data_IF_272223870709
#
_entry.id   IF_272223870709
#
_cell.length_a   1.000
_cell.length_b   1.000
_cell.length_c   1.000
_cell.angle_alpha   90.00
_cell.angle_beta   90.00
_cell.angle_gamma   90.00
#
_symmetry.space_group_name_H-M   'P 1'
#
loop_
_entity.id
_entity.type
_entity.pdbx_description
1 polymer ?
#
# COMPACT_ATOMS: atom_id res chain seq x y z
N UNK A 1 3.93 4.08 -33.14
CA UNK A 1 2.35 3.92 -32.52
C UNK A 1 1.94 2.56 -31.52
N UNK A 2 2.47 3.01 -30.69
CA UNK A 2 2.19 2.05 -29.10
C UNK A 2 2.00 2.87 -28.73
N UNK A 3 0.52 2.16 -28.05
CA UNK A 3 -0.44 3.20 -26.47
C UNK A 3 -1.31 4.21 -27.05
N UNK A 4 -2.31 3.48 -27.76
CA UNK A 4 -3.34 3.12 -27.71
C UNK A 4 -4.29 2.24 -27.85
N UNK A 5 -4.29 1.39 -26.86
CA UNK A 5 -5.44 0.97 -26.77
C UNK A 5 -5.59 -0.01 -25.52
N UNK A 6 -6.25 0.16 -24.57
CA UNK A 6 -6.62 -0.53 -22.97
C UNK A 6 -5.68 -1.53 -22.34
N UNK A 7 -4.60 -1.85 -22.83
CA UNK A 7 -3.28 -2.75 -22.08
C UNK A 7 -2.26 -2.70 -22.21
N UNK A 8 -1.97 -1.74 -21.11
CA UNK A 8 -0.12 -1.25 -21.12
C UNK A 8 0.59 -2.74 -20.60
N UNK A 9 1.23 -3.47 -21.72
CA UNK A 9 2.38 -4.40 -21.41
C UNK A 9 3.70 -4.17 -20.89
N UNK A 10 4.03 -4.87 -20.11
CA UNK A 10 5.27 -4.26 -19.10
C UNK A 10 6.59 -5.10 -19.83
N UNK A 11 6.27 -6.13 -21.05
CA UNK A 11 7.12 -7.04 -21.13
C UNK A 11 7.57 -5.77 -22.38
N UNK A 12 6.19 -5.49 -23.38
CA UNK A 12 6.90 -4.78 -24.47
C UNK A 12 7.57 -3.48 -23.78
N UNK A 13 6.90 -2.60 -22.88
CA UNK A 13 7.35 -1.54 -22.04
C UNK A 13 9.13 -1.90 -21.71
N UNK A 14 9.26 -2.78 -21.47
CA UNK A 14 10.81 -3.25 -21.02
C UNK A 14 11.59 -2.96 -22.00
N UNK A 15 11.01 -3.64 -23.28
CA UNK A 15 12.16 -4.00 -24.19
C UNK A 15 12.23 -2.73 -25.07
N UNK A 16 10.64 -1.84 -25.13
CA UNK A 16 11.39 -0.22 -25.34
C UNK A 16 11.65 0.37 -24.90
N UNK A 17 12.23 0.58 -23.39
CA UNK A 17 13.01 0.99 -22.14
C UNK A 17 14.21 0.58 -22.66
N UNK A 18 14.57 -0.76 -23.05
CA UNK A 18 16.29 -0.92 -23.31
C UNK A 18 16.45 -0.25 -24.87
N UNK A 19 15.77 -0.54 -25.55
CA UNK A 19 15.79 0.12 -27.20
C UNK A 19 15.91 1.97 -27.04
N UNK A 20 15.89 2.31 -25.83
CA UNK A 20 15.39 3.66 -25.67
C UNK A 20 16.59 4.36 -24.94
N UNK A 21 17.22 3.61 -24.01
CA UNK A 21 17.85 4.30 -22.70
C UNK A 21 18.83 5.64 -22.89
N UNK A 22 19.65 5.40 -23.87
CA UNK A 22 19.93 6.73 -24.42
C UNK A 22 19.63 7.80 -24.71
N UNK A 23 18.15 7.62 -24.80
CA UNK A 23 17.09 9.25 -25.64
C UNK A 23 16.71 9.54 -24.09
N UNK A 24 16.62 8.61 -22.80
CA UNK A 24 15.95 8.89 -22.01
C UNK A 24 16.54 10.34 -21.21
N UNK A 25 15.94 11.56 -20.58
CA UNK A 25 16.04 12.38 -19.43
C UNK A 25 15.77 11.92 -18.36
N UNK A 26 16.81 12.04 -17.24
CA UNK A 26 16.76 11.15 -16.15
C UNK A 26 16.19 12.76 -14.89
N UNK A 27 15.36 12.36 -13.95
CA UNK A 27 15.30 13.45 -13.37
C UNK A 27 14.86 13.13 -12.27
N UNK A 28 15.49 13.09 -11.07
CA UNK A 28 15.45 12.33 -9.35
C UNK A 28 14.69 13.17 -8.68
N UNK A 29 13.77 13.04 -7.85
CA UNK A 29 12.93 13.75 -6.76
C UNK A 29 13.25 13.16 -5.16
N UNK A 30 13.66 13.87 -4.63
CA UNK A 30 13.57 13.22 -2.71
C UNK A 30 11.76 14.03 -2.69
N UNK A 31 11.15 12.73 -2.19
CA UNK A 31 10.28 13.32 -1.28
C UNK A 31 9.39 12.95 0.15
N UNK A 32 8.77 13.67 0.75
CA UNK A 32 8.33 13.04 2.18
C UNK A 32 7.46 12.40 2.10
N UNK A 33 6.93 12.18 3.52
CA UNK A 33 5.59 11.71 3.93
C UNK A 33 4.74 12.13 3.90
N UNK A 34 4.71 13.12 2.90
CA UNK A 34 3.18 13.96 1.94
C UNK A 34 3.40 13.86 0.89
N UNK A 35 4.40 12.98 0.41
CA UNK A 35 4.45 12.61 -0.65
C UNK A 35 4.77 14.37 -1.63
N UNK A 36 5.46 15.15 -1.22
CA UNK A 36 5.90 16.24 -1.37
C UNK A 36 6.91 16.23 -2.05
N UNK A 37 7.72 16.36 -3.56
CA UNK A 37 8.68 16.34 -4.41
C UNK A 37 9.68 16.94 -4.48
N UNK A 38 10.92 17.10 -4.51
CA UNK A 38 12.07 17.93 -4.17
C UNK A 38 12.94 17.76 -5.16
N UNK A 39 13.03 18.40 -6.31
CA UNK A 39 14.22 17.93 -7.65
C UNK A 39 15.61 17.98 -6.97
N UNK A 40 16.31 16.99 -7.36
CA UNK A 40 17.53 17.12 -7.44
C UNK A 40 18.45 17.26 -8.74
N UNK A 41 19.28 17.65 -8.81
CA UNK A 41 20.01 18.59 -10.07
C UNK A 41 21.37 17.60 -9.86
N UNK A 42 21.36 17.08 -10.82
CA UNK A 42 22.56 15.78 -11.49
C UNK A 42 23.47 16.16 -12.20
N UNK A 43 24.19 15.69 -12.19
CA UNK A 43 25.46 15.55 -13.42
C UNK A 43 25.52 14.42 -14.32
N UNK A 44 25.99 14.16 -15.42
CA UNK A 44 25.32 13.52 -17.00
C UNK A 44 26.13 11.82 -16.01
N UNK A 45 27.15 12.00 -14.92
CA UNK A 45 27.63 10.59 -14.91
C UNK A 45 26.75 10.13 -13.90
N UNK A 46 26.03 10.83 -12.85
CA UNK A 46 25.36 10.40 -12.05
C UNK A 46 23.79 10.22 -13.26
N UNK A 47 23.57 10.91 -13.83
CA UNK A 47 22.36 10.51 -14.63
C UNK A 47 22.81 8.70 -15.40
N UNK A 48 23.63 8.77 -15.59
CA UNK A 48 24.47 7.20 -16.10
C UNK A 48 24.46 6.33 -14.87
N UNK A 49 24.52 6.81 -13.73
CA UNK A 49 24.81 6.06 -12.57
C UNK A 49 23.15 5.62 -12.11
N UNK A 50 22.34 6.39 -12.09
CA UNK A 50 20.66 6.29 -11.71
C UNK A 50 20.10 5.51 -12.99
N UNK A 51 20.62 5.77 -14.48
CA UNK A 51 19.66 4.66 -15.51
C UNK A 51 20.26 3.02 -15.02
N UNK A 52 21.55 3.07 -14.35
CA UNK A 52 22.47 1.65 -14.07
C UNK A 52 21.20 0.85 -13.15
N UNK A 53 20.93 1.62 -11.97
CA UNK A 53 20.78 1.65 -10.83
C UNK A 53 19.15 1.28 -10.34
N UNK A 54 18.43 2.26 -11.51
CA UNK A 54 16.88 1.95 -11.75
C UNK A 54 16.55 1.55 -12.44
N UNK A 55 16.94 2.13 -14.34
CA UNK A 55 16.28 1.48 -15.28
C UNK A 55 16.88 -0.09 -15.65
N UNK A 56 18.09 0.02 -15.62
CA UNK A 56 18.69 -1.84 -15.94
C UNK A 56 18.04 -2.62 -15.23
N UNK A 57 18.42 -2.64 -13.84
CA UNK A 57 17.37 -3.35 -12.82
C UNK A 57 16.46 -3.74 -13.25
N UNK A 58 15.46 -2.88 -13.24
CA UNK A 58 14.23 -2.87 -13.69
C UNK A 58 13.50 -3.91 -14.90
N UNK A 59 14.21 -3.23 -16.25
CA UNK A 59 14.49 -4.32 -17.64
C UNK A 59 14.90 -5.22 -16.86
N UNK A 60 16.11 -5.37 -16.36
CA UNK A 60 16.89 -7.43 -16.33
C UNK A 60 15.90 -7.94 -15.41
N UNK A 61 15.01 -7.27 -14.85
CA UNK A 61 13.86 -8.36 -13.58
C UNK A 61 12.81 -8.72 -14.77
N UNK A 62 12.32 -7.91 -15.55
CA UNK A 62 11.08 -7.78 -16.70
C UNK A 62 11.67 -9.30 -17.58
N UNK A 63 12.62 -8.93 -18.03
CA UNK A 63 13.27 -9.39 -18.67
C UNK A 63 13.36 -11.12 -18.55
N UNK A 64 13.93 -11.51 -17.15
CA UNK A 64 14.19 -12.62 -16.17
C UNK A 64 12.65 -13.39 -16.16
N UNK A 65 11.66 -12.16 -15.74
CA UNK A 65 10.59 -12.65 -15.49
C UNK A 65 10.00 -13.57 -16.78
N UNK A 66 9.59 -12.70 -17.85
CA UNK A 66 9.71 -13.08 -19.00
C UNK A 66 10.05 -14.42 -19.27
N UNK A 67 11.05 -14.79 -19.06
CA UNK A 67 11.89 -15.67 -19.39
C UNK A 67 11.34 -17.33 -18.95
N UNK A 68 11.21 -16.44 -17.46
CA UNK A 68 10.56 -18.02 -16.30
C UNK A 68 9.25 -18.26 -16.42
N UNK A 69 8.37 -17.25 -17.21
CA UNK A 69 6.54 -17.34 -17.50
C UNK A 69 6.17 -16.37 -16.06
N UNK A 70 7.02 -15.43 -15.77
CA UNK A 70 6.19 -14.42 -14.68
C UNK A 70 4.85 -14.00 -15.43
N UNK A 71 4.01 -14.10 -14.33
CA UNK A 71 2.31 -13.54 -14.62
C UNK A 71 2.65 -12.48 -13.70
N UNK A 72 1.52 -11.12 -14.82
CA UNK A 72 1.28 -10.24 -14.20
C UNK A 72 -0.07 -10.02 -13.72
N UNK A 73 -0.67 -9.64 -12.47
CA UNK A 73 -1.81 -10.02 -11.98
C UNK A 73 -2.18 -8.31 -11.26
N UNK A 74 -3.82 -8.33 -10.90
CA UNK A 74 -3.88 -7.25 -10.26
C UNK A 74 -3.28 -7.36 -8.64
N UNK A 75 -3.11 -6.72 -7.77
CA UNK A 75 -2.79 -6.55 -6.73
C UNK A 75 -3.43 -7.07 -5.55
N UNK A 76 -4.74 -5.94 -6.14
CA UNK A 76 -5.94 -6.30 -5.21
C UNK A 76 -7.12 -7.95 -5.32
N UNK A 77 -6.79 -8.82 -6.49
CA UNK A 77 -7.25 -10.23 -6.91
C UNK A 77 -6.36 -11.31 -6.44
N UNK A 78 -5.46 -10.91 -6.24
CA UNK A 78 -4.18 -11.96 -6.37
C UNK A 78 -3.32 -12.64 -5.03
N UNK A 79 -3.07 -13.31 -4.97
CA UNK A 79 -1.95 -13.98 -3.71
C UNK A 79 -0.38 -13.42 -4.29
N UNK A 80 0.55 -13.09 -3.61
CA UNK A 80 1.85 -12.81 -4.13
C UNK A 80 2.42 -14.61 -4.21
N UNK A 81 2.62 -14.67 -5.28
CA UNK A 81 3.50 -15.79 -5.56
C UNK A 81 4.92 -15.40 -6.05
N UNK A 82 6.08 -16.14 -5.90
CA UNK A 82 7.22 -16.06 -6.29
C UNK A 82 7.62 -15.41 -8.17
N UNK A 83 6.42 -16.13 -8.94
CA UNK A 83 6.41 -16.17 -10.29
C UNK A 83 5.29 -14.86 -10.53
N UNK A 84 4.75 -14.39 -9.91
CA UNK A 84 3.95 -12.93 -9.80
C UNK A 84 4.29 -11.78 -9.30
N UNK A 85 3.92 -10.46 -10.51
CA UNK A 85 4.42 -9.70 -10.64
C UNK A 85 3.08 -9.03 -10.64
N UNK A 86 2.89 -8.34 -9.51
CA UNK A 86 1.51 -7.55 -8.57
C UNK A 86 1.52 -5.49 -9.47
N UNK A 87 0.53 -5.61 -9.99
CA UNK A 87 0.13 -4.06 -10.19
C UNK A 87 -1.29 -3.66 -9.83
N UNK A 88 -1.18 -2.13 -9.86
CA UNK A 88 -2.45 -1.65 -9.60
C UNK A 88 -2.58 -0.56 -10.31
N UNK A 89 -4.07 -0.06 -10.78
CA UNK A 89 -4.37 1.02 -11.81
C UNK A 89 -3.89 2.37 -11.01
N UNK A 90 -3.18 3.09 -10.74
CA UNK A 90 -2.61 4.55 -10.37
C UNK A 90 -3.00 5.52 -9.79
N UNK A 91 -4.85 5.42 -10.86
CA UNK A 91 -5.36 6.09 -9.80
C UNK A 91 -6.58 5.40 -8.61
N UNK A 92 -6.04 4.31 -8.63
CA UNK A 92 -6.38 3.27 -7.11
C UNK A 92 -5.70 3.64 -6.16
N UNK A 93 -4.03 3.81 -6.54
CA UNK A 93 -3.24 4.40 -5.46
C UNK A 93 -2.84 5.59 -4.88
N UNK A 94 -4.09 6.26 -4.15
CA UNK A 94 -3.64 7.58 -3.77
C UNK A 94 -2.30 8.08 -3.48
N UNK A 95 -1.71 7.84 -2.92
CA UNK A 95 -0.31 8.47 -2.68
C UNK A 95 0.79 8.35 -3.87
N UNK A 96 0.53 7.20 -4.61
CA UNK A 96 1.63 6.83 -5.93
C UNK A 96 0.66 8.31 -6.73
N UNK A 97 -0.28 8.22 -7.20
CA UNK A 97 -1.04 9.53 -8.12
C UNK A 97 -0.93 10.24 -7.75
N UNK A 98 -1.09 11.37 -6.22
CA UNK A 98 -0.47 12.68 -5.89
C UNK A 98 0.86 12.65 -6.16
N UNK A 99 1.82 12.28 -6.40
CA UNK A 99 3.42 11.76 -6.35
C UNK A 99 3.63 12.46 -7.55
N UNK A 100 3.14 11.40 -8.43
CA UNK A 100 3.23 11.60 -9.95
C UNK A 100 2.61 13.11 -10.25
N UNK A 101 1.14 13.50 -10.16
CA UNK A 101 0.68 14.60 -10.06
C UNK A 101 1.95 15.82 -9.53
N UNK A 102 2.05 15.99 -8.68
CA UNK A 102 2.73 17.05 -7.91
C UNK A 102 3.93 17.03 -8.67
N UNK A 103 4.51 16.01 -9.50
CA UNK A 103 6.18 15.71 -9.85
C UNK A 103 5.82 16.53 -11.61
N UNK A 104 4.56 15.92 -12.27
CA UNK A 104 4.21 16.60 -13.36
C UNK A 104 3.23 18.21 -13.75
N UNK A 105 2.73 18.18 -12.68
CA UNK A 105 1.94 19.46 -12.40
C UNK A 105 3.58 20.67 -11.97
N UNK A 106 4.17 20.55 -11.15
CA UNK A 106 5.74 21.46 -10.79
C UNK A 106 6.21 21.92 -11.99
N UNK A 107 6.59 22.92 -12.67
CA UNK A 107 6.75 23.93 -13.68
C UNK A 107 8.09 24.17 -12.10
N UNK A 108 9.02 23.75 -12.01
CA UNK A 108 9.76 23.84 -11.19
C UNK A 108 9.24 23.26 -9.56
N UNK A 109 9.19 21.65 -9.55
CA UNK A 109 9.62 21.16 -8.15
C UNK A 109 10.41 22.30 -7.31
N UNK A 110 10.43 22.51 -6.37
CA UNK A 110 11.16 23.01 -5.26
C UNK A 110 12.47 22.66 -5.52
N UNK A 111 13.62 23.16 -5.59
CA UNK A 111 14.89 22.00 -5.34
C UNK A 111 15.24 21.95 -3.93
N UNK A 112 15.55 20.57 -3.93
CA UNK A 112 16.21 20.32 -2.32
C UNK A 112 17.16 21.02 -1.93
N UNK A 113 16.76 21.93 -0.80
CA UNK A 113 17.87 22.57 -0.28
C UNK A 113 17.88 21.81 1.14
N UNK A 114 19.34 21.39 1.47
CA UNK A 114 20.00 20.91 2.57
C UNK A 114 20.10 21.77 3.68
N UNK A 115 19.98 22.53 3.41
CA UNK A 115 19.77 24.19 4.99
C UNK A 115 18.16 24.13 5.31
N UNK A 116 17.35 23.41 4.23
CA UNK A 116 15.86 23.73 5.04
C UNK A 116 14.90 22.68 4.96
N UNK A 117 15.81 21.44 4.27
CA UNK A 117 14.95 20.51 3.76
C UNK A 117 15.92 19.18 5.08
N UNK A 118 15.46 18.63 5.80
CA UNK A 118 15.77 17.75 6.44
C UNK A 118 15.99 16.21 5.50
N UNK A 119 17.14 15.85 5.05
CA UNK A 119 17.28 14.39 4.49
C UNK A 119 16.24 13.16 5.30
N UNK A 120 16.77 13.21 6.64
CA UNK A 120 16.10 12.10 7.48
C UNK A 120 14.62 12.29 7.34
N UNK A 121 14.24 13.17 7.17
CA UNK A 121 12.78 13.38 6.82
C UNK A 121 11.96 12.32 5.38
N UNK A 122 13.05 12.71 4.37
CA UNK A 122 12.51 12.43 3.35
C UNK A 122 12.44 10.63 3.25
N UNK A 123 11.30 10.55 2.58
CA UNK A 123 10.57 9.34 2.62
C UNK A 123 10.93 8.34 1.61
N UNK A 124 11.12 8.91 0.21
CA UNK A 124 11.54 8.13 -0.89
C UNK A 124 12.26 9.29 -1.90
N UNK A 125 13.15 8.20 -2.91
CA UNK A 125 13.44 8.72 -3.99
C UNK A 125 12.54 8.57 -5.44
N UNK A 126 11.85 9.15 -6.61
CA UNK A 126 11.65 8.77 -7.21
C UNK A 126 12.63 9.27 -8.52
N UNK A 127 12.23 8.21 -9.26
CA UNK A 127 13.36 9.08 -10.81
C UNK A 127 12.34 8.97 -11.88
N UNK A 128 12.39 9.96 -12.66
CA UNK A 128 11.67 10.40 -13.81
C UNK A 128 12.60 9.93 -15.08
N UNK A 129 11.93 9.04 -15.57
CA UNK A 129 12.05 8.84 -17.15
C UNK A 129 11.20 9.36 -18.36
N UNK A 130 11.71 10.21 -19.18
CA UNK A 130 11.48 10.96 -20.20
C UNK A 130 11.59 11.00 -21.37
N UNK A 131 11.33 10.53 -22.82
CA UNK A 131 11.88 10.71 -23.81
C UNK A 131 11.76 11.90 -24.76
N UNK A 132 13.74 12.37 -24.72
CA UNK A 132 13.15 13.30 -25.32
C UNK A 132 12.32 13.73 -25.91
N UNK A 133 12.52 13.15 -27.64
CA UNK A 133 11.28 13.61 -28.57
C UNK A 133 9.91 13.08 -28.30
N UNK A 134 9.43 12.33 -27.17
CA UNK A 134 7.96 12.44 -27.37
C UNK A 134 7.70 11.82 -25.50
N UNK A 135 7.52 13.39 -24.98
CA UNK A 135 7.54 13.62 -23.35
C UNK A 135 6.37 13.00 -22.73
N UNK A 136 5.21 12.28 -23.94
CA UNK A 136 3.95 11.52 -23.47
C UNK A 136 4.41 10.37 -23.03
N UNK A 137 5.83 10.17 -23.22
CA UNK A 137 6.52 8.18 -22.75
C UNK A 137 6.83 8.59 -21.69
N UNK A 138 6.60 9.03 -20.41
CA UNK A 138 7.00 9.42 -19.06
C UNK A 138 6.79 8.17 -18.32
N UNK A 139 7.44 7.65 -17.46
CA UNK A 139 7.44 6.57 -16.36
C UNK A 139 8.52 7.11 -14.94
N UNK A 140 7.97 6.52 -14.08
CA UNK A 140 9.02 6.70 -12.62
C UNK A 140 9.05 5.88 -11.68
N UNK A 141 10.61 5.57 -11.59
CA UNK A 141 11.01 4.09 -10.62
C UNK A 141 10.94 4.97 -9.62
N UNK A 142 10.57 3.90 -8.47
CA UNK A 142 10.27 4.82 -6.88
C UNK A 142 10.79 3.89 -6.01
N UNK A 143 11.79 4.23 -5.20
CA UNK A 143 12.77 3.17 -3.91
C UNK A 143 11.82 4.48 -2.53
N UNK A 144 11.79 3.50 -1.66
CA UNK A 144 11.99 4.00 -0.61
C UNK A 144 13.25 4.21 0.45
N UNK A 145 13.24 5.04 0.98
CA UNK A 145 14.81 5.59 1.52
C UNK A 145 14.59 4.69 3.35
N UNK A 146 15.08 4.01 3.67
CA UNK A 146 14.95 3.60 5.46
C UNK A 146 16.02 4.86 5.94
N UNK A 147 15.93 4.88 7.45
CA UNK A 147 16.88 5.61 7.75
C UNK A 147 17.70 5.41 8.02
N UNK A 148 18.23 4.28 7.80
CA UNK A 148 19.48 3.14 7.99
C UNK A 148 20.26 3.56 6.44
N UNK A 149 19.73 4.03 5.71
CA UNK A 149 20.36 4.48 4.41
C UNK A 149 21.08 5.93 4.47
N UNK A 150 20.44 6.93 5.15
CA UNK A 150 20.31 8.02 5.49
C UNK A 150 21.72 8.12 6.37
N UNK A 151 22.80 8.49 5.65
CA UNK A 151 24.12 8.95 6.31
C UNK A 151 24.05 9.75 7.04
N UNK A 152 24.00 10.02 7.82
CA UNK A 152 24.03 11.99 8.61
C UNK A 152 24.69 11.64 9.86
N UNK A 153 26.06 12.86 9.97
CA UNK A 153 26.67 13.12 11.03
C UNK A 153 27.10 11.93 12.33
N UNK A 154 27.16 10.38 11.50
CA UNK A 154 27.92 9.60 12.31
C UNK A 154 29.86 9.56 11.58
N UNK A 155 30.43 9.46 12.53
CA UNK A 155 31.64 8.95 12.41
C UNK A 155 31.69 7.06 11.41
N UNK A 156 31.43 7.77 9.88
CA UNK A 156 32.15 6.74 9.45
C UNK A 156 33.54 6.36 8.58
N UNK A 157 33.98 4.86 9.35
CA UNK A 157 35.14 4.51 8.77
C UNK A 157 35.46 3.98 7.55
N UNK A 158 36.69 4.43 7.02
CA UNK A 158 36.18 2.90 5.54
C UNK A 158 38.06 2.41 6.05
N UNK A 159 37.99 1.17 5.66
CA UNK A 159 39.55 0.49 5.87
C UNK A 159 39.97 0.99 4.11
N UNK A 160 41.07 1.47 3.81
CA UNK A 160 41.85 1.26 2.63
C UNK A 160 43.07 0.98 3.00
N UNK A 161 43.45 -0.46 2.50
CA UNK A 161 43.99 -1.21 2.58
C UNK A 161 44.77 -2.03 4.34
N UNK A 162 45.52 -1.57 4.84
CA UNK A 162 45.55 -1.53 6.07
C UNK A 162 45.53 -0.58 7.06
N UNK A 163 45.49 0.45 6.31
CA UNK A 163 44.59 2.05 7.59
C UNK A 163 43.40 2.12 7.48
N UNK A 164 42.56 2.82 8.45
CA UNK A 164 41.44 3.08 8.97
C UNK A 164 41.21 4.77 8.41
N UNK A 165 40.89 4.67 8.03
CA UNK A 165 40.27 6.10 7.48
C UNK A 165 39.36 7.01 7.61
N UNK A 166 39.05 8.47 8.47
CA UNK A 166 37.56 8.81 8.44
C UNK A 166 36.65 8.58 7.57
N UNK A 167 35.85 8.67 7.12
CA UNK A 167 35.26 9.12 5.52
C UNK A 167 33.91 10.06 6.04
N UNK A 168 34.13 11.01 5.39
CA UNK A 168 33.35 12.27 5.43
C UNK A 168 31.55 11.93 4.50
N UNK A 169 30.44 11.58 5.45
CA UNK A 169 29.78 10.94 4.98
C UNK A 169 28.34 11.95 4.52
N UNK A 170 28.46 13.04 5.62
CA UNK A 170 27.25 13.81 5.64
C UNK A 170 26.68 14.16 4.16
N UNK A 171 25.41 14.10 4.77
CA UNK A 171 24.10 13.78 3.22
C UNK A 171 24.34 12.69 2.28
N UNK A 172 24.95 11.59 2.86
CA UNK A 172 25.19 10.63 1.77
C UNK A 172 23.57 9.51 1.84
N UNK A 173 23.66 9.48 1.14
CA UNK A 173 22.66 8.16 0.56
C UNK A 173 22.82 7.16 0.02
N UNK A 174 22.87 5.78 0.87
CA UNK A 174 23.10 4.47 0.37
C UNK A 174 21.33 4.10 -0.40
N UNK A 175 21.47 4.25 -1.71
CA UNK A 175 20.68 3.21 -2.50
C UNK A 175 20.56 2.02 -2.44
N UNK A 176 19.24 1.32 -2.25
CA UNK A 176 18.86 0.17 -2.32
C UNK A 176 19.06 -0.79 -3.77
N UNK A 177 19.92 -1.88 -3.92
CA UNK A 177 19.68 -2.62 -5.51
C UNK A 177 18.73 -3.10 -5.91
N UNK A 178 17.92 -3.24 -4.83
CA UNK A 178 16.20 -3.74 -5.13
C UNK A 178 15.12 -3.10 -5.81
N UNK A 179 14.68 -3.49 -6.54
CA UNK A 179 13.45 -2.88 -7.05
C UNK A 179 12.35 -2.55 -6.62
N UNK A 180 11.64 -1.83 -6.38
CA UNK A 180 10.57 -1.83 -5.73
C UNK A 180 9.28 -1.29 -6.19
N UNK A 181 9.09 -0.20 -6.77
CA UNK A 181 7.83 0.33 -7.91
C UNK A 181 8.11 0.58 -9.17
N UNK A 182 7.35 0.54 -10.25
CA UNK A 182 7.60 1.33 -11.69
C UNK A 182 6.50 1.60 -11.59
N UNK A 183 6.09 3.00 -12.01
CA UNK A 183 4.65 3.54 -12.51
C UNK A 183 5.14 4.09 -13.59
N UNK A 184 4.06 3.06 -15.09
CA UNK A 184 4.36 3.50 -15.99
C UNK A 184 3.01 3.28 -16.95
N UNK A 185 2.46 3.61 -17.90
CA UNK A 185 1.26 3.29 -18.88
C UNK A 185 0.15 2.97 -17.49
N UNK A 186 -0.13 4.32 -16.92
CA UNK A 186 -1.50 4.55 -15.74
C UNK A 186 -1.14 3.08 -15.12
N UNK A 187 -0.29 3.03 -15.00
CA UNK A 187 -0.41 1.28 -13.75
C UNK A 187 1.23 1.45 -12.63
N UNK A 188 0.96 1.11 -11.63
CA UNK A 188 1.90 1.25 -10.69
C UNK A 188 2.15 -0.44 -10.39
N UNK A 189 3.34 -0.88 -10.42
CA UNK A 189 4.28 -2.36 -10.55
C UNK A 189 4.37 -2.43 -9.75
N UNK A 190 4.62 -3.30 -8.25
CA UNK A 190 5.06 -3.99 -7.18
C UNK A 190 5.95 -5.51 -7.20
N UNK A 191 7.32 -4.81 -7.44
CA UNK A 191 8.41 -5.56 -7.72
C UNK A 191 8.83 -6.31 -6.39
N UNK A 192 8.49 -5.16 -5.03
CA UNK A 192 8.41 -5.99 -3.71
C UNK A 192 7.18 -4.88 -3.08
N UNK A 193 5.99 -5.98 -3.02
CA UNK A 193 4.54 -5.73 -2.05
C UNK A 193 5.03 -5.26 -0.86
N UNK A 194 5.36 -5.71 0.06
CA UNK A 194 5.74 -4.99 1.35
C UNK A 194 6.57 -3.90 1.00
N UNK A 195 7.23 -3.35 0.29
CA UNK A 195 8.00 -2.72 0.46
C UNK A 195 6.98 -0.60 -0.41
N UNK A 196 6.35 -1.72 -1.30
CA UNK A 196 4.87 -0.83 -1.92
C UNK A 196 3.73 -0.66 -1.09
N UNK A 197 3.96 -1.51 0.22
CA UNK A 197 2.68 -1.08 0.94
C UNK A 197 3.21 -0.11 1.96
N UNK A 198 4.72 -0.35 2.40
CA UNK A 198 5.58 0.53 3.12
C UNK A 198 5.69 2.51 2.56
N UNK A 199 6.15 1.80 1.01
CA UNK A 199 6.26 3.42 0.59
C UNK A 199 5.40 4.28 0.06
N UNK A 200 3.93 3.74 -0.12
CA UNK A 200 2.69 4.42 -0.33
C UNK A 200 1.55 4.16 1.10
N UNK A 201 1.84 3.44 2.01
CA UNK A 201 1.02 3.38 2.93
C UNK A 201 -0.47 2.86 2.41
N UNK A 202 -0.31 1.97 1.67
CA UNK A 202 -1.54 1.48 0.74
C UNK A 202 -1.92 0.08 0.88
N UNK A 203 -2.53 -0.79 1.13
CA UNK A 203 -2.45 -1.98 0.64
C UNK A 203 -3.42 -2.46 -0.29
N UNK A 204 -3.40 -2.17 -1.39
CA UNK A 204 -4.15 -2.60 -2.32
C UNK A 204 -5.41 -4.04 -2.19
N UNK A 205 -4.65 -5.34 -1.58
CA UNK A 205 -5.41 -6.60 -1.45
C UNK A 205 -6.33 -6.40 -0.04
N UNK A 206 -6.06 -5.48 0.61
CA UNK A 206 -7.14 -5.07 1.45
C UNK A 206 -8.58 -4.22 1.26
N UNK A 207 -8.11 -3.25 0.23
CA UNK A 207 -9.37 -2.23 -0.34
C UNK A 207 -10.21 -3.64 -0.83
N UNK A 208 -10.02 -4.75 -1.89
CA UNK A 208 -10.67 -5.78 -2.37
C UNK A 208 -11.18 -6.85 -0.94
N UNK A 209 -10.36 -7.12 -0.19
CA UNK A 209 -10.73 -8.22 0.69
C UNK A 209 -12.12 -7.16 1.56
N UNK A 210 -11.96 -6.01 1.55
CA UNK A 210 -13.06 -5.26 2.26
C UNK A 210 -14.12 -4.91 1.27
N UNK A 211 -14.24 -4.76 0.66
CA UNK A 211 -15.26 -4.82 -0.70
C UNK A 211 -16.02 -5.90 -0.76
N UNK A 212 -15.16 -7.19 -1.00
CA UNK A 212 -15.87 -8.33 -1.04
C UNK A 212 -17.01 -8.81 0.56
N UNK A 213 -15.93 -8.62 1.23
CA UNK A 213 -16.80 -8.60 2.41
C UNK A 213 -17.70 -8.09 2.89
N UNK A 214 -18.20 -6.33 2.61
CA UNK A 214 -18.86 -5.62 2.24
C UNK A 214 -20.00 -6.11 1.58
N UNK A 215 -19.84 -6.99 0.90
CA UNK A 215 -20.86 -7.14 -0.40
C UNK A 215 -21.73 -8.26 0.29
N UNK A 216 -20.83 -9.21 0.81
CA UNK A 216 -21.73 -10.48 1.73
C UNK A 216 -21.73 -9.99 2.74
N UNK A 217 -21.63 -8.75 3.49
CA UNK A 217 -22.57 -8.32 4.34
C UNK A 217 -24.15 -7.87 4.03
N UNK A 218 -23.73 -7.24 3.35
CA UNK A 218 -24.63 -5.99 2.56
C UNK A 218 -25.60 -7.08 1.85
N UNK A 219 -25.59 -8.31 1.67
CA UNK A 219 -26.24 -9.54 0.92
C UNK A 219 -26.81 -10.06 1.98
N UNK A 220 -26.04 -10.84 3.11
CA UNK A 220 -26.45 -11.58 4.27
C UNK A 220 -27.11 -10.95 5.65
N UNK A 221 -27.13 -9.72 5.74
CA UNK A 221 -28.25 -9.01 6.63
C UNK A 221 -28.87 -8.16 6.49
N UNK A 222 -29.27 -7.72 5.11
CA UNK A 222 -29.47 -6.61 4.41
C UNK A 222 -29.88 -5.36 5.02
N UNK A 223 -28.52 -5.17 5.10
CA UNK A 223 -27.84 -3.89 5.75
C UNK A 223 -29.20 -2.68 4.78
N UNK A 224 -29.13 -2.03 5.40
CA UNK A 224 -29.93 -0.59 5.41
C UNK A 224 -29.17 0.67 5.78
N UNK A 225 -29.12 1.83 4.79
CA UNK A 225 -28.22 3.04 5.24
C UNK A 225 -29.38 4.28 4.71
N UNK A 226 -28.92 5.29 5.54
CA UNK A 226 -29.75 6.82 4.73
C UNK A 226 -29.21 6.94 3.62
N UNK A 227 -29.86 7.79 2.95
CA UNK A 227 -29.12 8.31 1.38
C UNK A 227 -28.02 8.63 1.26
N UNK A 228 -27.32 8.50 0.37
CA UNK A 228 -25.86 8.55 0.27
C UNK A 228 -24.90 8.25 1.39
N UNK A 229 -25.54 7.10 2.37
CA UNK A 229 -24.51 6.32 3.10
C UNK A 229 -24.52 4.99 2.72
N UNK A 230 -22.79 4.42 2.68
CA UNK A 230 -23.00 2.86 2.29
C UNK A 230 -21.55 2.84 3.50
N UNK A 231 -21.43 1.56 3.26
CA UNK A 231 -20.67 0.82 4.69
C UNK A 231 -18.89 0.77 3.78
N UNK A 232 -18.86 0.54 2.66
CA UNK A 232 -17.60 1.19 1.77
C UNK A 232 -17.15 2.61 2.30
N UNK A 233 -18.67 3.69 2.30
CA UNK A 233 -17.78 5.19 2.75
C UNK A 233 -17.28 5.05 4.29
N UNK A 234 -18.46 3.86 5.07
CA UNK A 234 -17.73 4.12 6.64
C UNK A 234 -16.83 3.87 6.55
N UNK A 235 -16.29 2.57 6.24
CA UNK A 235 -15.02 2.32 5.79
C UNK A 235 -13.51 3.06 5.71
N UNK A 236 -14.10 3.67 4.41
CA UNK A 236 -12.96 4.63 4.05
C UNK A 236 -12.73 5.47 5.00
N UNK A 237 -14.20 6.00 5.64
CA UNK A 237 -13.14 7.33 6.44
C UNK A 237 -13.10 6.72 7.80
N UNK A 238 -13.19 5.14 8.37
CA UNK A 238 -12.88 5.26 9.47
C UNK A 238 -11.83 3.84 9.34
N UNK A 239 -10.62 3.82 9.99
CA UNK A 239 -9.63 2.95 9.36
C UNK A 239 -9.83 1.71 10.46
N UNK A 240 -10.33 1.92 12.00
CA UNK A 240 -11.11 1.06 12.92
C UNK A 240 -11.86 -0.17 12.27
N UNK A 241 -12.64 0.95 11.47
CA UNK A 241 -13.85 -0.22 10.91
C UNK A 241 -13.07 -0.88 9.86
N UNK A 242 -12.76 -0.18 9.34
CA UNK A 242 -11.74 -1.50 7.91
C UNK A 242 -10.73 -2.59 8.37
N UNK A 243 -10.21 -2.16 9.20
CA UNK A 243 -9.32 -2.93 10.45
C UNK A 243 -9.94 -4.22 10.64
N UNK A 244 -11.29 -3.94 11.47
CA UNK A 244 -12.18 -5.09 11.90
C UNK A 244 -12.77 -5.92 11.39
N UNK A 245 -13.41 -5.35 9.51
CA UNK A 245 -14.07 -6.00 8.55
C UNK A 245 -12.93 -7.04 8.07
N UNK A 246 -11.30 -6.41 8.01
CA UNK A 246 -10.80 -7.50 7.58
C UNK A 246 -10.37 -8.67 8.50
N UNK A 247 -10.39 -8.84 9.65
CA UNK A 247 -10.43 -9.47 10.55
C UNK A 247 -11.82 -10.31 11.02
N UNK A 248 -12.64 -10.39 10.28
CA UNK A 248 -14.00 -10.88 10.28
C UNK A 248 -13.60 -12.29 9.61
N UNK A 249 -14.33 -13.32 10.41
CA UNK A 249 -14.18 -14.15 9.77
C UNK A 249 -15.86 -14.70 9.25
N UNK A 250 -15.50 -14.63 7.59
CA UNK A 250 -16.28 -14.59 7.30
C UNK A 250 -17.14 -16.27 6.75
N UNK A 251 -16.61 -17.05 7.09
CA UNK A 251 -16.85 -18.52 7.05
C UNK A 251 -17.54 -18.80 7.49
N UNK A 252 -17.61 -18.65 9.30
CA UNK A 252 -18.75 -18.69 10.33
C UNK A 252 -19.55 -17.46 10.30
N UNK A 253 -20.44 -16.89 9.78
CA UNK A 253 -21.17 -15.57 10.31
C UNK A 253 -22.20 -15.78 10.92
N UNK A 254 -22.63 -15.85 11.99
CA UNK A 254 -23.99 -15.97 12.63
C UNK A 254 -25.42 -15.92 11.63
N UNK A 255 -26.34 -16.53 12.03
CA UNK A 255 -27.91 -15.88 11.31
C UNK A 255 -28.25 -14.74 12.13
N UNK A 256 -28.69 -13.68 10.86
CA UNK A 256 -29.33 -12.75 11.65
C UNK A 256 -30.38 -12.75 12.92
N UNK A 257 -30.99 -13.90 13.48
CA UNK A 257 -31.54 -13.85 14.53
C UNK A 257 -30.67 -14.31 15.35
N UNK A 258 -29.73 -15.07 15.38
CA UNK A 258 -28.68 -14.92 16.33
C UNK A 258 -27.84 -13.72 16.60
N UNK A 259 -27.74 -12.65 15.57
CA UNK A 259 -27.11 -11.19 16.21
C UNK A 259 -28.05 -10.28 16.69
N UNK A 260 -29.64 -11.07 16.42
CA UNK A 260 -30.75 -9.82 17.18
C UNK A 260 -30.99 -10.30 18.51
N UNK A 261 -30.81 -11.31 19.18
CA UNK A 261 -30.95 -12.49 19.91
C UNK A 261 -29.71 -12.12 21.05
N UNK A 262 -28.48 -12.00 20.42
CA UNK A 262 -27.55 -11.26 21.04
C UNK A 262 -27.12 -9.85 21.13
N UNK A 263 -28.11 -8.86 20.44
CA UNK A 263 -27.51 -7.32 20.87
C UNK A 263 -28.63 -7.47 21.91
N UNK A 264 -30.20 -8.39 22.43
CA UNK A 264 -30.65 -7.83 23.36
C UNK A 264 -30.16 -8.49 24.11
N UNK A 265 -29.37 -9.61 24.42
CA UNK A 265 -28.62 -9.99 25.78
C UNK A 265 -26.92 -9.08 26.04
N UNK A 266 -26.68 -8.24 25.11
CA UNK A 266 -25.83 -7.72 25.49
C UNK A 266 -26.49 -5.84 25.72
N UNK A 267 -27.24 -6.15 25.64
CA UNK A 267 -28.15 -4.55 25.82
C UNK A 267 -28.00 -3.25 24.75
N UNK A 268 -27.52 -4.17 23.46
CA UNK A 268 -26.99 -3.34 22.46
C UNK A 268 -28.32 -2.83 21.82
N UNK A 269 -27.87 -1.19 21.19
CA UNK A 269 -29.37 -0.78 20.60
C UNK A 269 -29.04 -1.39 18.93
N UNK A 270 -29.16 -2.48 18.61
CA UNK A 270 -29.13 -3.34 17.14
C UNK A 270 -30.97 -2.34 16.65
N UNK A 271 -30.58 -1.57 15.25
CA UNK A 271 -31.88 -1.22 14.73
C UNK A 271 -32.46 -1.90 13.50
N UNK A 272 -33.08 -2.34 13.31
CA UNK A 272 -33.57 -3.41 12.50
C UNK A 272 -35.08 -2.78 11.14
N UNK A 273 -35.14 -2.93 10.12
CA UNK A 273 -36.32 -2.02 9.26
C UNK A 273 -37.44 -3.60 9.94
N UNK A 274 -38.77 -2.54 9.23
CA UNK A 274 -39.99 -3.73 8.79
C UNK A 274 -39.23 -5.29 7.82
N UNK A 275 -38.40 -5.06 6.62
CA UNK A 275 -37.78 -6.15 5.95
C UNK A 275 -36.96 -6.83 6.66
N UNK A 276 -36.35 -7.04 7.83
CA UNK A 276 -35.36 -7.57 9.03
C UNK A 276 -34.06 -6.98 8.50
N UNK A 277 -34.06 -5.85 7.83
CA UNK A 277 -32.82 -5.74 7.86
C UNK A 277 -31.68 -4.85 8.82
N UNK A 278 -31.03 -4.86 8.68
CA UNK A 278 -29.88 -4.20 9.83
C UNK A 278 -29.85 -2.73 9.43
N UNK A 279 -30.10 -1.73 10.08
CA UNK A 279 -30.25 -0.55 9.94
C UNK A 279 -29.00 0.11 10.74
N UNK A 280 -27.98 0.97 9.57
CA UNK A 280 -26.77 1.27 10.10
C UNK A 280 -27.03 2.79 10.16
N UNK A 281 -26.63 3.61 10.63
CA UNK A 281 -27.15 5.42 10.78
C UNK A 281 -25.51 5.64 10.39
N UNK A 282 -24.80 5.01 11.13
CA UNK A 282 -23.41 5.87 11.12
C UNK A 282 -22.20 5.22 11.45
N UNK A 283 -21.07 5.16 12.01
CA UNK A 283 -19.67 4.84 11.81
C UNK A 283 -19.38 3.48 13.34
N UNK A 284 -20.25 4.10 14.04
CA UNK A 284 -20.63 3.59 15.68
C UNK A 284 -21.57 2.72 15.29
N UNK A 285 -22.44 2.69 14.14
CA UNK A 285 -23.67 1.44 13.80
C UNK A 285 -22.71 0.74 13.58
N UNK A 286 -21.95 0.44 12.50
CA UNK A 286 -21.28 -0.30 11.54
C UNK A 286 -20.26 -0.93 12.27
N UNK A 287 -19.86 -0.16 13.42
CA UNK A 287 -18.20 -0.85 14.10
C UNK A 287 -18.82 -1.84 15.27
N UNK A 288 -19.87 -1.35 15.29
CA UNK A 288 -20.84 -2.41 16.94
C UNK A 288 -21.79 -3.43 15.87
N UNK A 289 -21.72 -3.27 14.93
CA UNK A 289 -22.53 -4.56 14.04
C UNK A 289 -21.52 -5.51 13.78
N UNK A 290 -20.19 -4.67 13.14
CA UNK A 290 -18.82 -5.96 12.85
C UNK A 290 -18.10 -6.73 14.34
N UNK A 291 -18.56 -5.92 15.44
CA UNK A 291 -18.13 -6.32 16.49
C UNK A 291 -18.90 -7.64 17.08
N UNK A 292 -20.45 -7.24 16.87
CA UNK A 292 -21.05 -8.56 17.15
C UNK A 292 -21.04 -9.83 16.14
N UNK A 293 -20.54 -9.45 15.05
CA UNK A 293 -20.49 -10.59 14.10
C UNK A 293 -18.83 -11.39 14.34
N UNK A 294 -18.25 -10.44 15.68
CA UNK A 294 -16.80 -10.87 15.71
C UNK A 294 -16.58 -11.60 17.27
N UNK A 295 -17.78 -11.59 17.80
CA UNK A 295 -18.32 -12.46 19.00
C UNK A 295 -17.21 -11.37 19.79
N UNK A 296 -17.23 -9.92 19.83
CA UNK A 296 -16.45 -9.34 20.70
C UNK A 296 -16.63 -8.91 22.17
N UNK A 297 -18.22 -8.98 22.14
CA UNK A 297 -18.68 -8.59 23.55
C UNK A 297 -18.57 -9.80 24.48
N UNK A 298 -18.73 -9.67 25.50
CA UNK A 298 -18.79 -10.67 26.54
C UNK A 298 -18.86 -10.35 27.99
N UNK A 299 -19.86 -11.01 28.82
CA UNK A 299 -20.08 -10.83 29.96
C UNK A 299 -19.53 -11.50 30.71
N UNK A 300 -18.86 -11.01 32.03
CA UNK A 300 -18.32 -11.26 33.14
C UNK A 300 -19.25 -12.06 34.41
N UNK A 301 -19.04 -13.23 34.67
CA UNK A 301 -19.17 -13.77 35.21
C UNK A 301 -19.30 -13.81 36.72
N UNK A 302 -18.31 -13.05 36.92
CA UNK A 302 -18.83 -12.35 38.38
C UNK A 302 -19.32 -11.08 38.51
N UNK A 303 -19.31 -10.27 37.58
CA UNK A 303 -20.02 -8.72 37.92
C UNK A 303 -21.10 -8.55 37.25
N UNK A 304 -21.76 -9.60 36.60
CA UNK A 304 -23.27 -9.03 35.03
C UNK A 304 -22.60 -8.40 34.28
N UNK A 305 -21.60 -7.52 34.25
CA UNK A 305 -21.14 -6.50 33.63
C UNK A 305 -20.54 -6.87 32.03
N UNK A 306 -20.86 -6.10 31.16
CA UNK A 306 -20.69 -6.64 29.45
C UNK A 306 -19.28 -5.67 29.54
N UNK A 307 -18.21 -6.34 28.59
CA UNK A 307 -17.24 -5.63 28.10
C UNK A 307 -16.84 -6.09 26.50
N UNK A 308 -16.10 -5.01 25.33
CA UNK A 308 -16.18 -4.96 24.37
C UNK A 308 -14.67 -5.42 24.88
N UNK A 309 -13.86 -6.60 24.00
CA UNK A 309 -12.83 -7.03 23.96
C UNK A 309 -12.12 -7.24 22.57
N UNK A 310 -11.06 -6.41 22.51
CA UNK A 310 -10.46 -6.06 21.37
C UNK A 310 -9.53 -6.83 20.76
N UNK A 311 -9.05 -7.85 21.41
CA UNK A 311 -7.95 -8.62 21.19
C UNK A 311 -8.66 -10.24 22.51
N UNK A 312 -9.57 -11.22 21.61
CA UNK A 312 -9.65 -12.51 21.88
C UNK A 312 -8.67 -13.56 21.59
N UNK A 313 -7.93 -14.00 22.51
CA UNK A 313 -7.77 -15.28 22.48
C UNK A 313 -8.58 -16.98 22.55
N UNK A 314 -9.09 -17.08 22.03
CA UNK A 314 -9.77 -18.42 22.14
C UNK A 314 -8.76 -19.39 22.83
N UNK A 315 -9.07 -19.50 24.29
CA UNK A 315 -8.80 -20.34 25.55
C UNK A 315 -9.21 -22.03 25.11
N UNK A 316 -10.39 -21.79 23.92
CA UNK A 316 -11.31 -23.20 24.17
C UNK A 316 -12.24 -23.07 23.17
N UNK A 317 -12.33 -23.65 22.00
CA UNK A 317 -13.35 -24.01 21.33
C UNK A 317 -14.44 -25.28 22.00
N UNK A 318 -15.68 -24.96 21.46
CA UNK A 318 -16.09 -26.69 22.12
C UNK A 318 -15.61 -27.81 22.75
N UNK A 319 -14.31 -27.82 23.13
CA UNK A 319 -13.88 -28.80 23.20
C UNK A 319 -13.79 -28.67 24.80
N UNK A 320 -14.26 -29.76 25.35
CA UNK A 320 -14.37 -30.11 26.69
C UNK A 320 -13.64 -29.97 27.37
N UNK A 321 -13.50 -29.26 28.61
CA UNK A 321 -12.73 -29.19 29.53
C UNK A 321 -12.33 -29.96 29.87
N UNK A 322 -11.28 -30.80 29.36
CA UNK A 322 -10.31 -31.51 29.90
C UNK A 322 -9.02 -31.04 30.90
N UNK A 323 -9.82 -30.58 31.96
CA UNK A 323 -9.03 -30.08 33.66
C UNK A 323 -8.46 -31.65 33.52
N UNK A 324 -7.47 -31.51 33.08
CA UNK A 324 -6.54 -32.90 33.72
C UNK A 324 -5.46 -31.98 34.56
N UNK A 325 -5.60 -32.04 36.08
CA UNK A 325 -5.23 -31.78 37.27
C UNK A 325 -3.68 -32.20 37.20
#
# INVERSE_FOLDING_TARGET
>A
MVIMDNQFDIFQWASWADANKKDLIVSPFLFNKNYTPYALHTSEELEQQLKTLFLYDIISAVEMGAAIGLSVRDFAASEQTKDTLLYSELESIQNANTLVHLIEDTIGAEAFNEYEHELKRMHGIAVQFKKRSRPEQTFYIVKQLQKSQILDRNLSWQIKGDNLCALDIDGTIKMPVDNQVLIAGGKVFAFNPKKFVGLFRQDPSKGTAVKLIIKLLTNKFALAFPEGLSLEQLANDNKSLTAALIKLDTEHLPSLGDIVDYADEMNLALTTNDEGGVVIMDSRDAMMFVNMLSDNYVDSGLTGAHYLVKNKQLISGDAQLNMNI
#
